data_IF_425364562555
#
_entry.id   IF_425364562555
#
_cell.length_a   1.000
_cell.length_b   1.000
_cell.length_c   1.000
_cell.angle_alpha   90.00
_cell.angle_beta   90.00
_cell.angle_gamma   90.00
#
_symmetry.space_group_name_H-M   'P 1'
#
loop_
_entity.id
_entity.type
_entity.pdbx_description
1 polymer ?
#
# COMPACT_ATOMS: atom_id res chain seq x y z
N UNK A 1 9.18 -30.72 -6.56
CA UNK A 1 7.31 -30.65 -6.61
C UNK A 1 6.87 -29.79 -5.18
N UNK A 2 7.16 -28.08 -6.02
CA UNK A 2 6.67 -27.28 -4.79
C UNK A 2 5.85 -27.73 -3.80
N UNK A 3 5.28 -26.85 -2.55
CA UNK A 3 4.40 -27.22 -1.73
C UNK A 3 3.63 -26.18 -2.28
N UNK A 4 2.38 -25.95 -2.11
CA UNK A 4 1.31 -25.56 -2.74
C UNK A 4 0.99 -24.15 -1.74
N UNK A 5 1.94 -24.30 -0.64
CA UNK A 5 1.64 -23.58 0.93
C UNK A 5 2.80 -22.38 0.40
N UNK A 6 3.67 -23.09 0.23
CA UNK A 6 5.10 -21.76 0.18
C UNK A 6 5.13 -20.94 -0.87
N UNK A 7 4.22 -21.30 -2.22
CA UNK A 7 4.65 -19.88 -3.06
C UNK A 7 3.23 -18.84 -2.29
N UNK A 8 2.25 -19.77 -1.83
CA UNK A 8 0.94 -18.57 -1.55
C UNK A 8 1.64 -17.57 -0.49
N UNK A 9 2.69 -18.13 -0.26
CA UNK A 9 3.02 -17.19 1.27
C UNK A 9 4.07 -16.16 0.65
N UNK A 10 4.94 -16.22 -0.28
CA UNK A 10 5.93 -15.14 -1.34
C UNK A 10 4.35 -14.50 -1.77
N UNK A 11 3.49 -14.47 -2.56
CA UNK A 11 2.47 -13.76 -3.35
C UNK A 11 1.94 -12.87 -2.24
N UNK A 12 1.58 -13.57 -0.75
CA UNK A 12 0.96 -12.69 0.30
C UNK A 12 1.83 -12.06 0.67
N UNK A 13 3.33 -11.57 0.91
CA UNK A 13 4.53 -11.05 1.24
C UNK A 13 4.05 -9.24 0.36
N UNK A 14 4.09 -9.41 -0.83
CA UNK A 14 4.03 -8.30 -1.37
C UNK A 14 3.03 -7.49 -1.65
N UNK A 15 2.06 -7.81 -1.09
CA UNK A 15 0.35 -6.74 -1.03
C UNK A 15 0.93 -6.60 0.47
N UNK A 16 1.44 -6.97 1.14
CA UNK A 16 1.48 -6.33 3.12
C UNK A 16 2.52 -5.41 2.87
N UNK A 17 3.35 -5.54 1.95
CA UNK A 17 4.65 -5.19 1.68
C UNK A 17 3.92 -3.12 1.22
N UNK A 18 3.27 -3.22 0.27
CA UNK A 18 3.22 -2.19 -0.75
C UNK A 18 1.96 -1.70 0.45
N UNK A 19 1.14 -1.97 0.88
CA UNK A 19 0.35 -1.54 2.33
C UNK A 19 1.11 -0.66 3.51
N UNK A 20 1.67 -1.41 4.07
CA UNK A 20 3.07 -0.83 4.76
C UNK A 20 3.56 0.33 4.27
N UNK A 21 3.67 0.02 2.88
CA UNK A 21 4.66 1.13 2.42
C UNK A 21 3.30 2.57 2.15
N UNK A 22 2.23 2.44 1.86
CA UNK A 22 1.47 2.96 1.51
C UNK A 22 0.65 3.77 2.83
N UNK A 23 0.68 3.12 3.80
CA UNK A 23 0.01 3.72 5.90
C UNK A 23 1.00 4.51 5.87
N UNK A 24 2.91 4.65 5.69
CA UNK A 24 3.70 5.09 6.23
C UNK A 24 3.72 6.22 5.02
N UNK A 25 3.72 6.68 3.63
CA UNK A 25 3.72 7.49 3.01
C UNK A 25 2.19 8.37 3.25
N UNK A 26 1.14 7.51 3.62
CA UNK A 26 0.16 8.61 3.91
C UNK A 26 0.38 9.06 5.21
N UNK A 27 1.06 8.79 6.23
CA UNK A 27 0.94 9.74 7.31
C UNK A 27 1.92 10.45 7.30
N UNK A 28 3.34 9.99 6.88
CA UNK A 28 4.14 10.91 6.02
C UNK A 28 3.86 12.34 5.78
N UNK A 29 2.63 12.22 4.90
CA UNK A 29 2.30 13.20 3.78
C UNK A 29 1.51 14.23 4.78
N UNK A 30 0.56 13.01 5.36
CA UNK A 30 -0.63 14.35 6.45
C UNK A 30 0.40 14.79 7.64
N UNK A 31 1.56 14.41 8.51
CA UNK A 31 2.29 14.79 9.32
C UNK A 31 2.98 16.31 8.11
N UNK A 32 3.99 16.18 7.08
CA UNK A 32 3.97 17.00 6.23
C UNK A 32 3.22 18.32 6.51
N UNK A 33 2.55 17.95 5.88
CA UNK A 33 1.16 19.29 5.70
C UNK A 33 0.80 19.74 7.02
N UNK A 34 1.22 19.37 8.08
CA UNK A 34 0.49 19.80 9.88
C UNK A 34 1.74 20.02 9.86
N UNK A 35 2.77 20.32 9.52
CA UNK A 35 3.95 20.60 9.89
C UNK A 35 4.41 22.06 9.06
N UNK A 36 4.29 22.01 8.14
CA UNK A 36 3.89 22.89 6.73
C UNK A 36 3.47 23.72 6.44
N UNK A 37 1.77 24.04 7.52
CA UNK A 37 0.87 24.42 7.37
C UNK A 37 1.05 26.02 6.83
N UNK A 38 2.02 26.83 7.48
CA UNK A 38 2.07 28.01 6.71
C UNK A 38 3.39 28.57 5.90
N UNK A 39 3.82 27.66 5.24
CA UNK A 39 4.75 27.24 3.66
C UNK A 39 3.36 26.82 2.74
N UNK A 40 3.13 28.44 2.07
CA UNK A 40 1.75 27.94 0.90
C UNK A 40 2.78 26.64 -0.70
N UNK A 41 3.87 26.55 -0.34
CA UNK A 41 3.77 25.51 -1.51
C UNK A 41 4.06 23.86 -0.78
N UNK A 42 4.15 23.63 -0.07
CA UNK A 42 4.21 22.33 1.25
C UNK A 42 3.04 21.32 0.73
N UNK A 43 2.33 22.21 1.13
CA UNK A 43 0.93 21.34 0.72
C UNK A 43 0.33 20.82 -0.54
N UNK A 44 0.94 21.11 -1.85
CA UNK A 44 0.87 20.58 -3.13
C UNK A 44 1.63 18.94 -2.94
N UNK A 45 3.00 19.62 -2.07
CA UNK A 45 3.84 18.09 -2.25
C UNK A 45 3.44 17.06 -1.72
N UNK A 46 2.29 17.77 0.16
CA UNK A 46 1.92 16.87 1.09
C UNK A 46 1.07 15.79 0.12
N UNK A 47 -0.20 17.15 -0.82
CA UNK A 47 -1.23 16.08 -1.23
C UNK A 47 -0.61 15.47 -2.30
N UNK A 48 0.19 15.51 -3.04
CA UNK A 48 0.64 14.25 -3.91
C UNK A 48 1.10 13.10 -3.47
N UNK A 49 2.00 13.34 -2.13
CA UNK A 49 2.44 12.05 -1.55
C UNK A 49 1.46 11.58 -0.66
N UNK A 50 0.19 12.04 0.04
CA UNK A 50 -1.06 11.54 0.20
C UNK A 50 -1.65 10.52 -0.41
N UNK A 51 -1.65 11.44 -2.06
CA UNK A 51 -2.07 10.43 -2.92
C UNK A 51 -1.53 9.11 -3.21
N UNK A 52 -0.29 9.46 -3.38
CA UNK A 52 0.29 8.59 -3.95
C UNK A 52 0.63 7.33 -2.49
N UNK A 53 0.50 7.52 -1.22
CA UNK A 53 0.32 6.30 -0.10
C UNK A 53 -1.24 5.59 -0.29
N UNK A 54 -2.28 6.64 -0.22
CA UNK A 54 -3.74 6.21 -0.77
C UNK A 54 -3.78 5.30 -1.55
N UNK A 55 -2.92 5.55 -2.75
CA UNK A 55 -2.80 4.32 -4.15
C UNK A 55 -2.36 2.82 -4.04
N UNK A 56 -1.27 3.19 -3.40
CA UNK A 56 -0.60 2.11 -3.01
C UNK A 56 -1.29 1.19 -1.60
N UNK A 57 -1.71 1.88 -0.47
CA UNK A 57 -2.99 1.23 -0.15
C UNK A 57 -3.96 0.60 -0.57
N UNK A 58 -4.77 1.41 -1.67
CA UNK A 58 -5.69 0.64 -2.57
C UNK A 58 -5.18 -0.75 -3.47
N UNK A 59 -4.22 -0.74 -4.15
CA UNK A 59 -3.45 -1.12 -4.89
C UNK A 59 -2.99 -2.86 -3.89
N UNK A 60 -2.28 -2.77 -2.68
CA UNK A 60 -2.02 -3.41 -1.22
C UNK A 60 -3.29 -4.07 -1.28
N UNK A 61 -4.36 -3.84 -1.14
CA UNK A 61 -5.67 -4.44 -0.36
C UNK A 61 -5.97 -5.32 -1.85
N UNK A 62 -6.21 -4.69 -2.89
CA UNK A 62 -6.55 -5.34 -4.23
C UNK A 62 -6.22 -6.16 -4.66
N UNK A 63 -4.57 -6.23 -4.23
CA UNK A 63 -3.95 -7.72 -4.49
C UNK A 63 -3.92 -8.16 -3.70
N UNK A 64 -4.29 -8.24 -2.78
CA UNK A 64 -4.42 -9.34 -1.41
C UNK A 64 -5.86 -9.75 -1.60
N UNK A 65 -6.65 -9.28 -2.29
CA UNK A 65 -8.28 -9.88 -2.45
C UNK A 65 -8.15 -10.84 -3.84
N UNK A 66 -7.37 -10.37 -4.65
CA UNK A 66 -6.89 -11.35 -5.61
C UNK A 66 -6.04 -12.53 -5.31
N UNK A 67 -5.38 -12.41 -4.76
CA UNK A 67 -4.28 -13.49 -4.25
C UNK A 67 -4.98 -15.00 -3.13
N UNK A 68 -6.29 -13.72 -2.79
CA UNK A 68 -7.19 -15.35 -2.26
C UNK A 68 -8.12 -15.55 -3.00
N UNK A 69 -8.80 -14.71 -3.70
CA UNK A 69 -9.38 -15.36 -5.03
C UNK A 69 -8.91 -16.09 -5.92
N UNK A 70 -7.84 -15.99 -6.50
CA UNK A 70 -6.58 -17.11 -7.44
C UNK A 70 -6.50 -18.27 -6.44
N UNK A 71 -5.78 -18.03 -5.19
CA UNK A 71 -6.10 -19.28 -4.23
C UNK A 71 -7.29 -19.95 -4.18
N UNK A 72 -8.60 -19.41 -4.34
CA UNK A 72 -10.24 -20.05 -3.80
C UNK A 72 -10.39 -20.86 -5.40
N UNK A 73 -10.28 -20.24 -6.49
CA UNK A 73 -10.62 -20.89 -8.12
C UNK A 73 -9.34 -21.91 -7.95
N UNK A 74 -8.39 -21.90 -7.60
CA UNK A 74 -7.40 -23.06 -7.74
C UNK A 74 -7.47 -24.62 -6.93
N UNK A 75 -8.62 -24.33 -6.04
CA UNK A 75 -9.27 -25.69 -5.26
C UNK A 75 -10.09 -26.04 -5.93
#
# INVERSE_FOLDING_TARGET
MGRPAQDTWYLLRLPLILTLIGVVTTFGALTWNRLSCCEGGANIGAGMLALLGLALLAGGCLWGIVTVVAGYLHR
#
